data_IF_063728211728
#
_entry.id   IF_063728211728
#
_cell.length_a   1.000
_cell.length_b   1.000
_cell.length_c   1.000
_cell.angle_alpha   90.00
_cell.angle_beta   90.00
_cell.angle_gamma   90.00
#
_symmetry.space_group_name_H-M   'P 1'
#
loop_
_entity.id
_entity.type
_entity.pdbx_description
1 polymer ?
#
# COMPACT_ATOMS: atom_id res chain seq x y z
N UNK A 1 -2.26 -8.73 14.66
CA UNK A 1 -3.06 -7.01 13.48
C UNK A 1 -4.23 -7.07 14.71
N UNK A 2 -4.40 -6.02 15.01
CA UNK A 2 -5.39 -5.34 15.14
C UNK A 2 -6.19 -4.31 14.71
N UNK A 3 -6.99 -4.66 13.46
CA UNK A 3 -7.45 -4.31 12.41
C UNK A 3 -8.10 -3.07 13.08
N UNK A 4 -8.85 -3.24 14.71
CA UNK A 4 -9.95 -1.79 14.55
C UNK A 4 -9.02 -0.58 14.89
N UNK A 5 -7.39 -0.99 15.12
CA UNK A 5 -6.70 0.21 14.92
C UNK A 5 -7.16 1.15 13.20
N UNK A 6 -7.05 0.34 12.41
CA UNK A 6 -6.92 1.19 10.90
C UNK A 6 -8.04 1.28 10.79
N UNK A 7 -7.37 3.16 10.06
CA UNK A 7 -8.96 4.19 9.57
C UNK A 7 -10.08 3.43 8.72
N UNK A 8 -11.18 4.30 8.76
CA UNK A 8 -12.19 3.77 8.04
C UNK A 8 -12.38 4.80 7.26
N UNK A 9 -13.29 4.48 5.85
CA UNK A 9 -13.13 5.51 4.83
C UNK A 9 -14.75 5.11 3.75
N UNK A 10 -15.55 5.87 3.82
CA UNK A 10 -16.76 5.76 2.83
C UNK A 10 -16.43 6.04 1.55
N UNK A 11 -16.49 4.77 1.01
CA UNK A 11 -16.06 4.35 -0.76
C UNK A 11 -17.38 4.23 -1.21
N UNK A 12 -17.90 4.76 -2.15
CA UNK A 12 -19.07 4.75 -3.36
C UNK A 12 -20.62 3.94 -2.50
N UNK A 13 -20.88 4.48 -0.98
CA UNK A 13 -21.47 4.00 -0.31
C UNK A 13 -21.32 2.78 0.60
N UNK A 14 -20.08 1.92 0.82
CA UNK A 14 -19.86 1.42 1.07
C UNK A 14 -19.04 1.74 2.59
N UNK A 15 -19.15 1.53 3.81
CA UNK A 15 -18.17 2.10 5.13
C UNK A 15 -17.37 0.73 5.26
N UNK A 16 -16.21 0.81 5.47
CA UNK A 16 -15.28 0.01 4.63
C UNK A 16 -13.75 0.42 5.65
N UNK A 17 -13.30 -0.39 6.30
CA UNK A 17 -11.88 -0.61 7.01
C UNK A 17 -10.56 -0.45 5.89
N UNK A 18 -9.83 -0.26 6.11
CA UNK A 18 -8.32 0.30 5.27
C UNK A 18 -7.44 -0.96 5.89
N UNK A 19 -7.26 -1.31 5.27
CA UNK A 19 -6.52 -3.00 5.77
C UNK A 19 -5.11 -2.61 4.84
N UNK A 20 -3.91 -2.85 5.72
CA UNK A 20 -2.44 -2.94 4.87
C UNK A 20 -2.24 -4.22 4.09
N UNK A 21 -1.39 -4.37 3.32
CA UNK A 21 -0.78 -4.88 3.00
C UNK A 21 0.40 -5.11 2.25
N UNK A 22 1.46 -5.66 2.07
CA UNK A 22 2.92 -5.50 0.95
C UNK A 22 2.89 -6.21 -0.68
N UNK A 23 3.04 -5.79 -1.36
CA UNK A 23 3.17 -6.32 -2.60
C UNK A 23 4.67 -6.83 -2.65
N UNK A 24 4.93 -7.36 -3.52
CA UNK A 24 6.04 -8.38 -4.07
C UNK A 24 7.07 -7.22 -4.02
N UNK A 25 6.92 -6.14 -4.46
CA UNK A 25 8.20 -5.30 -4.57
C UNK A 25 8.31 -4.02 -3.24
N UNK A 26 7.89 -4.78 -2.23
CA UNK A 26 7.52 -4.06 -0.59
C UNK A 26 7.14 -2.79 -0.95
N UNK A 27 6.21 -2.17 -1.70
CA UNK A 27 5.45 -1.18 -1.82
C UNK A 27 4.46 -1.68 -0.80
N UNK A 28 3.80 -0.53 -0.23
CA UNK A 28 2.45 -0.52 0.58
C UNK A 28 0.86 -1.00 -0.61
N UNK A 29 0.01 -1.80 -0.17
CA UNK A 29 -0.84 -1.61 -0.39
C UNK A 29 -1.83 -1.46 0.04
N UNK A 30 -3.18 -1.16 -0.19
CA UNK A 30 -4.13 -0.69 0.94
C UNK A 30 -5.63 -1.20 0.11
N UNK A 31 -6.04 -2.41 1.20
CA UNK A 31 -7.33 -3.16 0.24
C UNK A 31 -8.19 -2.60 1.58
N UNK A 32 -9.48 -2.12 1.13
CA UNK A 32 -10.82 -1.75 1.54
C UNK A 32 -11.89 -3.02 2.03
N UNK A 33 -11.88 -3.31 3.09
CA UNK A 33 -13.03 -4.09 3.36
C UNK A 33 -13.90 -3.79 4.05
N UNK A 34 -15.61 -3.98 3.87
CA UNK A 34 -16.74 -3.80 4.54
C UNK A 34 -16.36 -4.09 5.91
N UNK A 35 -17.16 -3.24 7.15
CA UNK A 35 -16.45 -2.99 8.03
C UNK A 35 -17.23 -3.76 8.73
N UNK A 36 -18.51 -4.58 8.26
CA UNK A 36 -19.62 -5.47 8.97
C UNK A 36 -18.78 -7.12 8.87
N UNK A 37 -18.96 -7.22 8.09
CA UNK A 37 -18.34 -8.38 7.66
C UNK A 37 -17.15 -9.03 6.73
N UNK A 38 -16.13 -7.82 6.68
CA UNK A 38 -14.99 -8.26 5.85
C UNK A 38 -14.87 -8.15 4.42
N UNK A 39 -16.04 -8.03 3.79
CA UNK A 39 -16.29 -8.14 2.26
C UNK A 39 -15.32 -7.69 1.58
N UNK A 40 -14.13 -7.59 0.91
CA UNK A 40 -13.51 -7.03 0.17
C UNK A 40 -14.46 -6.07 -0.89
N UNK A 41 -14.56 -4.82 -0.89
CA UNK A 41 -14.37 -4.01 -1.70
C UNK A 41 -13.85 -3.26 -2.88
N UNK A 42 -12.54 -2.74 -2.29
CA UNK A 42 -11.48 -2.41 -3.50
C UNK A 42 -9.97 -2.07 -3.08
N UNK A 43 -9.49 -2.77 -3.61
CA UNK A 43 -7.86 -2.05 -3.58
C UNK A 43 -7.76 -0.59 -3.80
N UNK A 44 -7.48 0.02 -2.89
CA UNK A 44 -6.84 1.11 -3.17
C UNK A 44 -6.16 1.65 -4.07
N UNK A 45 -4.73 1.45 -3.88
CA UNK A 45 -3.40 0.99 -4.42
C UNK A 45 -3.37 0.69 -6.02
N UNK A 46 -2.17 0.98 -6.71
CA UNK A 46 -1.69 0.38 -7.88
C UNK A 46 -0.46 -0.05 -7.47
N UNK A 47 0.31 -1.37 -8.03
CA UNK A 47 1.48 -1.49 -8.04
C UNK A 47 1.99 -0.86 -9.16
N UNK A 48 2.67 -0.20 -9.48
CA UNK A 48 3.29 0.21 -10.91
C UNK A 48 4.78 -0.15 -10.79
N UNK A 49 5.10 -1.46 -11.06
CA UNK A 49 6.43 -1.94 -11.05
C UNK A 49 7.30 -1.52 -12.05
N UNK A 50 7.27 -0.64 -12.69
CA UNK A 50 8.00 0.25 -13.83
C UNK A 50 8.66 1.10 -12.70
N UNK A 51 8.07 1.59 -11.56
CA UNK A 51 8.45 2.27 -11.11
C UNK A 51 9.15 2.03 -9.44
N UNK A 52 9.06 0.92 -9.57
CA UNK A 52 10.01 0.61 -8.50
C UNK A 52 11.33 0.76 -7.95
N UNK A 53 12.22 0.74 -8.42
CA UNK A 53 13.69 1.68 -7.90
C UNK A 53 13.16 2.72 -8.00
N UNK A 54 12.25 3.73 -8.79
CA UNK A 54 12.49 5.29 -7.75
C UNK A 54 11.51 5.26 -6.70
N UNK A 55 10.83 4.31 -6.34
CA UNK A 55 9.83 4.48 -5.67
C UNK A 55 10.31 3.92 -4.42
N UNK A 56 11.66 2.91 -4.57
CA UNK A 56 12.64 2.35 -2.68
C UNK A 56 13.39 3.18 -2.75
N UNK A 57 13.87 4.18 -3.83
CA UNK A 57 14.47 5.19 -3.93
C UNK A 57 14.19 6.42 -2.45
N UNK A 58 12.61 6.99 -3.64
CA UNK A 58 12.30 7.89 -2.44
C UNK A 58 11.64 7.54 -1.31
N UNK A 59 11.72 6.52 -0.96
CA UNK A 59 11.35 6.48 0.60
C UNK A 59 12.53 5.86 1.26
N UNK A 60 13.82 5.69 0.81
CA UNK A 60 14.61 6.14 1.39
C UNK A 60 15.30 6.47 2.12
N UNK A 61 15.05 7.55 0.98
CA UNK A 61 15.54 9.30 1.36
C UNK A 61 14.78 10.22 2.13
N UNK A 62 13.37 10.05 1.91
CA UNK A 62 12.61 10.64 2.47
C UNK A 62 11.63 9.96 3.88
N UNK A 63 12.36 8.44 4.10
CA UNK A 63 11.91 8.02 5.42
C UNK A 63 9.88 7.87 5.29
N UNK A 64 9.54 7.91 4.09
CA UNK A 64 8.11 8.36 4.29
C UNK A 64 7.61 6.65 3.54
N UNK A 65 6.43 6.35 3.55
CA UNK A 65 5.62 5.77 3.10
C UNK A 65 5.02 6.22 2.26
N UNK A 66 5.31 5.62 0.97
CA UNK A 66 5.16 6.52 -0.53
C UNK A 66 4.02 4.90 -1.24
N UNK A 67 2.45 5.81 -1.80
CA UNK A 67 2.28 4.79 -2.67
C UNK A 67 1.60 5.32 -3.64
N UNK A 68 1.40 4.60 -4.74
CA UNK A 68 0.20 5.11 -5.97
C UNK A 68 -0.75 4.68 -5.44
N UNK A 69 -2.46 5.23 -5.93
CA UNK A 69 -3.73 5.83 -5.73
C UNK A 69 -4.22 4.90 -6.74
N UNK A 70 -4.63 3.84 -6.99
CA UNK A 70 -5.77 3.84 -7.92
C UNK A 70 -7.18 4.75 -8.11
N UNK A 71 -7.22 5.85 -8.52
CA UNK A 71 -8.48 6.51 -9.06
C UNK A 71 -8.84 6.89 -10.40
N UNK A 72 -9.25 5.47 -10.86
CA UNK A 72 -9.45 5.33 -12.29
C UNK A 72 -10.29 4.04 -12.04
N UNK A 73 -10.86 4.07 -13.40
CA UNK A 73 -12.30 2.83 -13.74
C UNK A 73 -13.11 2.69 -12.56
N UNK A 74 -13.00 2.05 -11.63
CA UNK A 74 -13.93 1.25 -10.83
C UNK A 74 -13.70 2.08 -9.19
N UNK A 75 -12.60 2.48 -9.70
CA UNK A 75 -11.98 2.96 -8.25
C UNK A 75 -12.04 4.45 -8.51
N UNK A 76 -12.83 4.95 -9.68
CA UNK A 76 -12.87 6.72 -9.71
C UNK A 76 -13.42 7.43 -7.95
N UNK A 77 -13.08 8.69 -7.87
CA UNK A 77 -13.09 8.98 -6.26
C UNK A 77 -12.42 8.67 -5.41
N UNK A 78 -11.95 7.18 -5.46
CA UNK A 78 -10.67 6.84 -4.02
C UNK A 78 -9.75 8.08 -3.65
N UNK A 79 -9.06 8.73 -4.64
CA UNK A 79 -8.36 9.38 -3.81
C UNK A 79 -8.75 10.59 -2.61
N UNK A 80 -9.94 11.32 -3.59
CA UNK A 80 -10.71 12.48 -2.67
C UNK A 80 -10.97 11.43 -1.13
N UNK A 81 -11.81 10.23 -1.77
CA UNK A 81 -11.95 9.46 0.15
C UNK A 81 -11.06 9.53 1.13
N UNK A 82 -10.08 9.11 0.18
CA UNK A 82 -8.69 8.70 1.21
C UNK A 82 -8.17 9.95 1.50
N UNK A 83 -7.64 11.42 1.09
CA UNK A 83 -7.48 12.51 1.52
C UNK A 83 -8.57 12.94 2.43
N UNK A 84 -10.08 12.80 2.35
CA UNK A 84 -10.90 14.15 3.10
C UNK A 84 -10.73 13.25 4.75
N UNK A 85 -10.35 12.06 4.86
CA UNK A 85 -10.30 10.94 5.98
C UNK A 85 -8.43 11.43 6.50
N UNK A 86 -7.84 11.92 5.92
CA UNK A 86 -6.65 12.14 6.41
C UNK A 86 -5.68 10.49 6.00
N UNK A 87 -5.57 9.94 5.32
CA UNK A 87 -5.38 8.65 5.21
C UNK A 87 -4.32 8.68 4.19
N UNK A 88 -4.37 9.59 3.40
CA UNK A 88 -3.21 9.80 2.71
C UNK A 88 -3.38 11.14 2.62
N UNK A 89 -2.09 11.72 1.97
CA UNK A 89 -1.45 13.21 1.53
C UNK A 89 -2.30 13.83 0.24
N UNK A 90 -2.08 14.95 0.13
CA UNK A 90 -2.43 15.13 -1.35
C UNK A 90 -1.03 14.83 -2.11
N UNK A 91 -1.63 14.56 -3.49
CA UNK A 91 -0.21 14.16 -4.76
C UNK A 91 0.79 15.03 -4.65
N UNK A 92 1.99 14.15 -4.10
CA UNK A 92 2.92 14.32 -4.24
C UNK A 92 3.62 15.00 -5.76
N UNK A 93 3.42 14.04 -6.00
CA UNK A 93 3.56 14.16 -8.08
C UNK A 93 2.48 13.04 -8.86
N UNK A 94 2.45 13.01 -10.51
CA UNK A 94 1.68 12.37 -10.83
C UNK A 94 2.46 11.57 -12.00
N UNK A 95 2.05 10.24 -12.67
CA UNK A 95 3.03 9.62 -13.57
C UNK A 95 1.87 8.92 -14.11
N UNK A 96 2.58 8.07 -15.50
CA UNK A 96 1.70 7.13 -16.31
C UNK A 96 2.19 6.04 -16.53
N UNK A 97 1.44 4.86 -16.46
CA UNK A 97 1.48 3.95 -16.72
C UNK A 97 0.60 3.36 -18.26
N UNK A 98 1.06 2.73 -19.25
CA UNK A 98 0.32 2.47 -20.26
C UNK A 98 -0.54 3.79 -20.80
N UNK A 99 -1.73 3.26 -21.31
CA UNK A 99 -2.65 4.41 -21.06
C UNK A 99 -3.38 4.88 -19.95
N UNK A 100 -3.13 4.71 -18.85
CA UNK A 100 -3.74 5.39 -17.72
C UNK A 100 -2.45 6.44 -17.28
N UNK A 101 -2.85 7.46 -17.05
CA UNK A 101 -2.26 8.77 -17.17
C UNK A 101 -2.96 9.22 -15.84
N UNK A 102 -2.08 10.19 -15.10
CA UNK A 102 -2.29 11.18 -13.72
C UNK A 102 -2.69 10.13 -12.67
N UNK A 103 -1.53 9.32 -12.64
CA UNK A 103 -1.86 8.08 -11.35
C UNK A 103 -1.30 8.59 -10.07
N UNK A 104 -1.77 9.06 -9.25
CA UNK A 104 -1.13 9.90 -8.36
C UNK A 104 -0.22 9.18 -7.39
N UNK A 105 0.61 9.58 -6.79
CA UNK A 105 1.80 9.46 -5.65
C UNK A 105 1.46 9.86 -4.53
N UNK A 106 1.31 9.24 -3.15
CA UNK A 106 1.26 9.99 -2.49
C UNK A 106 1.84 9.60 -1.18
N UNK A 107 1.93 10.41 -0.09
CA UNK A 107 2.35 9.77 1.58
C UNK A 107 1.17 9.01 1.88
N UNK A 108 1.30 8.35 2.77
CA UNK A 108 0.13 7.77 3.74
C UNK A 108 0.69 8.20 5.17
N UNK A 109 -0.26 9.29 5.43
CA UNK A 109 -0.39 9.56 6.61
C UNK A 109 -0.82 9.07 8.18
N UNK A 110 -1.69 8.03 7.77
CA UNK A 110 -2.29 7.44 9.05
C UNK A 110 -1.42 6.71 9.87
N UNK A 111 -0.82 6.41 10.78
CA UNK A 111 0.51 5.70 11.68
C UNK A 111 0.30 4.64 11.97
N UNK A 112 -1.05 4.39 12.08
CA UNK A 112 -1.35 2.77 12.62
C UNK A 112 -1.06 2.20 11.57
N UNK A 113 -1.46 3.21 10.35
CA UNK A 113 -1.12 1.72 8.61
C UNK A 113 0.55 1.77 8.14
N UNK A 114 1.34 3.14 8.47
CA UNK A 114 2.06 3.39 8.57
C UNK A 114 3.40 2.51 9.69
N UNK A 115 2.85 1.71 10.75
CA UNK A 115 3.42 1.18 11.39
C UNK A 115 3.16 -0.36 11.25
N UNK A 116 2.07 -0.94 10.88
CA UNK A 116 1.52 -2.07 10.58
C UNK A 116 2.42 -2.40 8.83
N UNK A 117 2.51 -1.64 8.30
CA UNK A 117 3.47 -1.25 7.06
C UNK A 117 5.09 -2.07 7.31
N UNK A 118 5.82 -1.37 8.45
CA UNK A 118 6.79 -1.63 8.85
C UNK A 118 6.90 -2.87 9.08
N UNK A 119 6.21 -2.66 10.09
CA UNK A 119 6.23 -4.76 11.10
C UNK A 119 5.72 -6.12 9.45
N UNK A 120 5.04 -5.73 8.52
CA UNK A 120 4.68 -6.75 7.57
C UNK A 120 6.45 -6.80 6.46
N UNK A 121 7.01 -5.63 6.63
CA UNK A 121 7.70 -5.70 5.86
C UNK A 121 8.91 -6.73 6.66
N UNK A 122 9.05 -6.40 8.15
CA UNK A 122 10.02 -7.26 8.95
C UNK A 122 9.63 -8.53 9.19
N UNK A 123 8.55 -8.90 8.91
CA UNK A 123 7.93 -10.43 8.50
C UNK A 123 8.56 -10.76 7.47
N UNK A 124 8.62 -10.20 6.31
CA UNK A 124 8.77 -10.17 4.83
C UNK A 124 10.38 -10.75 5.09
N UNK A 125 11.13 -9.70 5.46
CA UNK A 125 12.35 -10.05 5.32
C UNK A 125 13.33 -10.67 6.63
N UNK A 126 12.30 -11.15 7.11
CA UNK A 126 12.87 -12.36 8.39
C UNK A 126 12.61 -13.35 7.32
N UNK A 127 11.56 -13.94 7.13
CA UNK A 127 11.40 -15.22 5.95
C UNK A 127 12.19 -15.02 4.77
N UNK A 128 12.21 -14.29 4.36
CA UNK A 128 13.31 -14.09 3.02
C UNK A 128 14.97 -14.63 3.87
N UNK A 129 15.53 -13.90 4.60
CA UNK A 129 16.80 -14.29 5.10
C UNK A 129 16.73 -15.79 5.63
N UNK A 130 15.55 -15.97 6.39
CA UNK A 130 15.32 -17.86 6.67
C UNK A 130 15.36 -18.38 5.68
N UNK A 131 14.81 -18.39 4.22
CA UNK A 131 14.90 -18.90 3.14
C UNK A 131 16.33 -18.84 2.20
N UNK A 132 16.66 -18.00 2.69
CA UNK A 132 18.18 -17.69 1.78
C UNK A 132 19.03 -18.58 2.44
N UNK A 133 19.26 -18.84 3.94
CA UNK A 133 20.32 -19.32 4.72
C UNK A 133 19.97 -20.56 4.76
N UNK A 134 18.72 -21.15 4.43
CA UNK A 134 18.52 -22.34 4.60
C UNK A 134 19.00 -23.06 2.66
N UNK A 135 18.73 -22.47 2.20
CA UNK A 135 18.83 -22.43 0.32
C UNK A 135 20.59 -22.01 0.15
N UNK A 136 21.57 -21.58 1.11
CA UNK A 136 23.06 -21.59 0.94
C UNK A 136 23.69 -22.70 1.57
N UNK A 137 22.64 -23.48 2.65
CA UNK A 137 23.60 -24.88 3.49
C UNK A 137 24.17 -25.25 2.37
N UNK A 138 25.32 -26.02 2.83
CA UNK A 138 26.47 -26.81 1.76
C UNK A 138 25.84 -28.14 1.28
N UNK A 139 24.69 -29.02 2.01
CA UNK A 139 24.68 -29.75 1.12
C UNK A 139 23.71 -29.80 -0.35
N UNK A 140 23.13 -28.26 -0.74
CA UNK A 140 22.79 -28.06 -2.10
C UNK A 140 24.08 -28.24 -3.53
N UNK A 141 25.09 -28.11 -2.57
CA UNK A 141 26.28 -28.64 -3.93
C UNK A 141 26.16 -29.94 -4.46
#
# INVERSE_FOLDING_TARGET
MNIQNFPCVLFKGFHCRVIPAVYNNNILALQLKEVDDGTPVATATTNLVEYTKQMTHCIKQTEKCLTFIKNYSENEGMLEALIRTNIVSKPLTYVSSGYITHIPLVEVIDTNLNKEWLNLLDEKLTKESIVESHLGEPDYA
#
